data_IF_086233555590
#
_entry.id   IF_086233555590
#
_cell.length_a   1.000
_cell.length_b   1.000
_cell.length_c   1.000
_cell.angle_alpha   90.00
_cell.angle_beta   90.00
_cell.angle_gamma   90.00
#
_symmetry.space_group_name_H-M   'P 1'
#
loop_
_entity.id
_entity.type
_entity.pdbx_description
1 polymer ?
#
# COMPACT_ATOMS: atom_id res chain seq x y z
N UNK A 1 -45.37 -83.78 10.86
CA UNK A 1 -44.20 -83.27 11.78
C UNK A 1 -43.27 -82.27 9.92
N UNK A 2 -43.96 -81.12 9.84
CA UNK A 2 -43.19 -80.68 8.62
C UNK A 2 -42.52 -79.63 9.56
N UNK A 3 -41.11 -79.54 8.76
CA UNK A 3 -40.23 -78.58 9.31
C UNK A 3 -40.08 -77.81 7.80
N UNK A 4 -40.82 -76.15 8.51
CA UNK A 4 -40.73 -74.94 7.58
C UNK A 4 -39.25 -74.17 7.52
N UNK A 5 -38.78 -74.31 6.40
CA UNK A 5 -37.42 -73.85 6.16
C UNK A 5 -37.63 -72.23 5.85
N UNK A 6 -37.41 -71.17 6.85
CA UNK A 6 -37.34 -69.53 6.68
C UNK A 6 -36.31 -69.63 6.08
N UNK A 7 -36.23 -68.51 4.36
CA UNK A 7 -35.06 -68.29 4.10
C UNK A 7 -34.85 -66.72 3.98
N UNK A 8 -34.35 -66.08 4.41
CA UNK A 8 -34.05 -64.52 5.45
C UNK A 8 -33.00 -64.28 3.53
N UNK A 9 -33.84 -62.78 3.10
CA UNK A 9 -33.10 -62.49 1.62
C UNK A 9 -32.24 -61.55 2.23
N UNK A 10 -31.15 -61.41 2.31
CA UNK A 10 -30.14 -60.19 3.26
C UNK A 10 -30.36 -59.40 1.48
N UNK A 11 -30.84 -57.82 1.78
CA UNK A 11 -30.75 -56.64 1.07
C UNK A 11 -29.63 -56.02 1.79
N UNK A 12 -28.69 -56.32 0.57
CA UNK A 12 -27.42 -55.28 0.93
C UNK A 12 -27.28 -54.12 0.12
N UNK A 13 -27.81 -53.09 1.06
CA UNK A 13 -27.82 -51.88 0.55
C UNK A 13 -26.44 -51.10 0.49
N UNK A 14 -25.27 -51.00 -0.58
CA UNK A 14 -24.05 -50.17 -0.99
C UNK A 14 -24.46 -48.66 -1.00
N UNK A 15 -24.34 -48.17 0.30
CA UNK A 15 -24.05 -46.92 0.57
C UNK A 15 -22.46 -46.61 -0.39
N UNK A 16 -22.82 -45.93 -1.78
CA UNK A 16 -21.78 -44.80 -2.27
C UNK A 16 -22.14 -43.60 -1.76
N UNK A 17 -20.59 -43.78 -0.85
CA UNK A 17 -20.07 -42.34 -0.17
C UNK A 17 -19.65 -41.79 -1.61
N UNK A 18 -19.98 -41.27 -2.16
CA UNK A 18 -19.19 -39.96 -3.19
C UNK A 18 -19.34 -39.07 -2.15
N UNK A 19 -17.02 -38.97 -2.10
CA UNK A 19 -16.50 -38.43 -1.58
C UNK A 19 -15.97 -37.23 -2.62
N UNK A 20 -16.65 -36.19 -2.61
CA UNK A 20 -16.72 -34.77 -2.88
C UNK A 20 -15.24 -34.67 -2.90
N UNK A 21 -14.05 -34.57 -3.57
CA UNK A 21 -12.75 -34.01 -3.78
C UNK A 21 -13.38 -32.95 -3.46
N UNK A 22 -13.40 -31.92 -2.47
CA UNK A 22 -13.22 -30.43 -2.02
C UNK A 22 -11.90 -29.66 -2.79
N UNK A 23 -12.32 -29.61 -4.38
CA UNK A 23 -10.89 -28.85 -4.95
C UNK A 23 -10.39 -27.73 -3.59
N UNK A 24 -9.11 -28.00 -3.14
CA UNK A 24 -8.78 -27.05 -1.99
C UNK A 24 -8.37 -25.53 -3.16
N UNK A 25 -9.21 -24.55 -2.63
CA UNK A 25 -9.59 -23.36 -3.07
C UNK A 25 -8.15 -22.76 -3.16
N UNK A 26 -8.16 -22.71 -4.55
CA UNK A 26 -6.93 -22.23 -5.10
C UNK A 26 -6.28 -20.44 -4.23
N UNK A 27 -5.19 -20.49 -4.01
CA UNK A 27 -4.88 -19.59 -3.08
C UNK A 27 -3.69 -18.79 -3.50
N UNK A 28 -3.39 -17.34 -3.17
CA UNK A 28 -1.89 -16.97 -2.95
C UNK A 28 -1.76 -16.09 -2.19
N UNK A 29 -0.76 -15.65 -1.65
CA UNK A 29 -0.64 -15.23 -0.66
C UNK A 29 0.20 -13.80 -1.13
N UNK A 30 -0.43 -12.50 -0.78
CA UNK A 30 0.31 -10.85 -0.64
C UNK A 30 0.39 -10.34 0.07
N UNK A 31 2.08 -10.31 1.04
CA UNK A 31 2.22 -9.68 1.74
C UNK A 31 2.17 -8.61 1.41
N UNK A 32 1.54 -7.41 2.82
CA UNK A 32 1.65 -6.19 2.87
C UNK A 32 0.26 -5.35 1.22
N UNK A 33 -1.17 -6.38 1.49
CA UNK A 33 -1.96 -6.12 0.45
C UNK A 33 -3.02 -5.44 1.59
N UNK A 34 -3.00 -4.81 2.39
CA UNK A 34 -4.39 -4.59 3.17
C UNK A 34 -5.61 -3.98 2.78
N UNK A 35 -6.48 -4.34 3.59
CA UNK A 35 -8.01 -4.01 2.29
C UNK A 35 -8.32 -2.33 2.40
N UNK A 36 -7.48 -1.90 3.84
CA UNK A 36 -7.99 -0.27 3.86
C UNK A 36 -7.09 0.26 2.82
N UNK A 37 -6.03 -0.29 2.75
CA UNK A 37 -4.83 1.01 1.73
C UNK A 37 -5.48 0.87 0.63
N UNK A 38 -5.18 1.73 -0.23
CA UNK A 38 -4.94 1.98 -1.92
C UNK A 38 -6.24 0.78 -2.48
N UNK A 39 -7.07 0.71 -1.93
CA UNK A 39 -8.18 0.13 -2.20
C UNK A 39 -7.89 -1.46 -2.93
N UNK A 40 -7.41 -1.72 -1.87
CA UNK A 40 -6.83 -3.66 -1.69
C UNK A 40 -8.31 -4.24 -1.75
N UNK A 41 -8.91 -3.47 -1.18
CA UNK A 41 -10.05 -4.68 -0.81
C UNK A 41 -10.82 -4.88 -2.23
N UNK A 42 -11.16 -3.78 -2.66
CA UNK A 42 -11.56 -4.37 -4.01
C UNK A 42 -10.82 -4.90 -5.30
N UNK A 43 -10.00 -4.46 -4.96
CA UNK A 43 -8.78 -5.57 -5.66
C UNK A 43 -8.51 -7.17 -5.43
N UNK A 44 -8.26 -7.46 -4.17
CA UNK A 44 -9.02 -8.62 -3.41
C UNK A 44 -10.05 -9.52 -3.92
N UNK A 45 -11.23 -9.00 -3.99
CA UNK A 45 -12.38 -8.94 -4.02
C UNK A 45 -12.51 -9.28 -5.95
N UNK A 46 -11.93 -8.62 -6.84
CA UNK A 46 -12.14 -8.83 -7.94
C UNK A 46 -10.80 -9.91 -8.38
N UNK A 47 -9.68 -10.30 -7.80
CA UNK A 47 -8.98 -11.63 -7.96
C UNK A 47 -9.84 -13.07 -7.72
N UNK A 48 -10.17 -12.68 -6.34
CA UNK A 48 -11.72 -13.95 -6.10
C UNK A 48 -12.19 -14.16 -7.52
N UNK A 49 -13.46 -13.03 -7.71
CA UNK A 49 -13.89 -13.40 -8.43
C UNK A 49 -13.50 -13.94 -9.97
N UNK A 50 -12.42 -13.24 -10.56
CA UNK A 50 -12.38 -13.47 -12.07
C UNK A 50 -11.07 -14.59 -12.32
N UNK A 51 -10.54 -14.51 -10.85
CA UNK A 51 -9.17 -15.75 -10.90
C UNK A 51 -9.88 -16.95 -10.52
N UNK A 52 -10.84 -16.62 -9.50
CA UNK A 52 -11.02 -17.95 -8.08
C UNK A 52 -10.05 -18.02 -7.38
N UNK A 53 -9.12 -17.46 -7.18
CA UNK A 53 -7.62 -16.92 -6.50
C UNK A 53 -8.40 -16.21 -5.15
N UNK A 54 -8.30 -17.21 -4.57
CA UNK A 54 -8.12 -16.46 -3.07
C UNK A 54 -6.78 -15.85 -2.69
N UNK A 55 -7.08 -14.41 -2.24
CA UNK A 55 -5.82 -13.53 -1.37
C UNK A 55 -6.05 -12.97 -0.20
N UNK A 56 -5.95 -14.05 1.06
CA UNK A 56 -6.06 -13.00 2.80
C UNK A 56 -5.57 -11.66 3.08
N UNK A 57 -6.15 -11.16 3.11
CA UNK A 57 -5.95 -10.07 3.56
C UNK A 57 -4.42 -9.72 4.64
N UNK A 58 -3.12 -9.09 4.20
CA UNK A 58 -1.92 -8.74 4.99
C UNK A 58 -2.03 -7.52 5.42
N UNK A 59 -2.04 -7.09 6.41
CA UNK A 59 -1.71 -5.52 7.36
C UNK A 59 -0.43 -5.18 7.34
N UNK A 60 0.53 -6.19 7.09
CA UNK A 60 2.46 -5.58 7.12
C UNK A 60 2.13 -4.18 6.52
N UNK A 61 3.41 -3.46 7.05
CA UNK A 61 3.75 -2.24 6.21
C UNK A 61 4.92 -2.90 5.27
N UNK A 62 5.80 -2.05 4.34
CA UNK A 62 6.73 -2.84 3.61
C UNK A 62 7.91 -3.12 3.94
N UNK A 63 8.30 -2.20 5.23
CA UNK A 63 9.99 -3.37 6.20
C UNK A 63 9.37 -4.52 6.37
N UNK A 64 7.98 -4.38 7.25
CA UNK A 64 7.49 -5.36 7.64
C UNK A 64 7.36 -6.73 7.00
N UNK A 65 6.96 -6.38 5.75
CA UNK A 65 6.81 -7.42 4.50
C UNK A 65 8.77 -8.31 3.84
N UNK A 66 9.07 -7.02 3.62
CA UNK A 66 10.64 -7.65 3.21
C UNK A 66 11.18 -8.19 4.48
N UNK A 67 11.31 -7.60 6.07
CA UNK A 67 11.87 -8.69 6.91
C UNK A 67 11.03 -9.99 7.07
N UNK A 68 10.14 -10.24 7.09
CA UNK A 68 9.60 -11.09 6.80
C UNK A 68 9.69 -12.45 5.36
N UNK A 69 9.77 -11.65 4.43
CA UNK A 69 10.80 -12.18 3.38
C UNK A 69 11.71 -12.81 3.36
N UNK A 70 12.61 -12.10 4.11
CA UNK A 70 14.21 -12.43 4.09
C UNK A 70 14.20 -13.47 4.85
N UNK A 71 13.50 -13.34 6.05
CA UNK A 71 13.14 -14.94 7.57
C UNK A 71 13.09 -15.78 6.82
N UNK A 72 11.78 -15.65 5.92
CA UNK A 72 11.32 -16.71 5.29
C UNK A 72 12.22 -17.28 3.73
N UNK A 73 13.17 -16.33 3.55
CA UNK A 73 13.91 -17.16 2.26
C UNK A 73 14.03 -18.63 1.69
N UNK A 74 14.58 -19.02 2.93
CA UNK A 74 14.55 -20.71 2.79
C UNK A 74 13.30 -21.83 2.76
N UNK A 75 12.17 -21.35 3.21
CA UNK A 75 11.15 -21.36 3.05
C UNK A 75 9.78 -20.64 2.83
N UNK A 76 9.64 -19.68 2.01
CA UNK A 76 8.56 -18.90 1.70
C UNK A 76 7.42 -19.18 2.02
N UNK A 77 6.49 -18.31 2.51
CA UNK A 77 5.04 -18.12 2.64
C UNK A 77 4.26 -17.41 1.51
N UNK A 78 4.84 -15.68 1.33
CA UNK A 78 4.42 -15.48 0.33
C UNK A 78 4.52 -15.51 -1.36
N UNK A 79 3.79 -15.46 -2.02
CA UNK A 79 3.64 -15.74 -3.38
C UNK A 79 4.01 -14.19 -4.11
N UNK A 80 3.57 -13.26 -3.73
CA UNK A 80 3.60 -12.11 -3.98
C UNK A 80 3.49 -10.81 -2.55
N UNK A 81 4.99 -9.54 -3.41
CA UNK A 81 4.43 -8.98 -2.56
C UNK A 81 4.14 -7.43 -2.93
N UNK A 82 3.73 -6.52 -2.49
CA UNK A 82 3.17 -5.06 -2.31
C UNK A 82 4.41 -4.49 -1.72
N UNK A 83 4.67 -3.46 -2.34
CA UNK A 83 5.92 -2.62 -1.83
C UNK A 83 5.71 -0.87 -1.66
N UNK A 84 6.26 0.39 -1.30
CA UNK A 84 6.63 1.77 -1.28
C UNK A 84 7.57 1.46 -2.64
N UNK A 85 7.78 2.12 -3.40
CA UNK A 85 8.73 1.80 -4.53
C UNK A 85 10.44 1.93 -3.62
N UNK A 86 10.40 2.03 -2.89
CA UNK A 86 11.70 2.37 -2.30
C UNK A 86 12.54 0.68 -1.08
N UNK A 87 11.47 -0.17 -2.17
CA UNK A 87 12.15 -1.96 -0.88
C UNK A 87 12.13 -2.33 -2.01
N UNK A 88 11.80 -1.88 -3.64
CA UNK A 88 12.32 -2.81 -4.36
C UNK A 88 13.39 -3.43 -4.51
N UNK A 89 14.45 -2.47 -5.12
CA UNK A 89 16.05 -2.47 -5.14
C UNK A 89 16.45 -3.50 -3.80
N UNK A 90 16.02 -3.31 -2.69
CA UNK A 90 16.45 -3.97 -1.22
C UNK A 90 16.04 -5.27 -1.46
N UNK A 91 14.19 -5.70 -1.30
CA UNK A 91 14.38 -6.98 -1.99
C UNK A 91 14.86 -7.73 -3.18
N UNK A 92 14.97 -6.93 -4.08
CA UNK A 92 15.77 -7.93 -5.54
C UNK A 92 17.33 -8.31 -4.56
N UNK A 93 17.83 -7.15 -4.32
CA UNK A 93 19.17 -7.38 -3.36
C UNK A 93 19.45 -8.33 -2.65
N UNK A 94 18.25 -8.43 -1.63
CA UNK A 94 18.44 -9.40 -0.58
C UNK A 94 17.63 -11.08 -1.23
N UNK A 95 17.47 -11.18 -2.82
CA UNK A 95 17.36 -12.26 -3.37
C UNK A 95 16.26 -12.91 -3.09
N UNK A 96 14.78 -12.25 -2.60
CA UNK A 96 13.59 -12.56 -2.29
C UNK A 96 12.57 -12.62 -3.42
N UNK A 97 12.70 -11.89 -4.40
CA UNK A 97 12.09 -11.75 -5.48
C UNK A 97 12.78 -12.61 -6.85
N UNK A 98 11.50 -13.01 -7.57
CA UNK A 98 11.95 -13.78 -8.74
C UNK A 98 11.70 -12.90 -9.91
N UNK A 99 12.20 -12.44 -10.79
CA UNK A 99 11.98 -12.14 -12.20
C UNK A 99 10.74 -12.59 -12.81
N UNK A 100 9.59 -11.94 -12.86
CA UNK A 100 8.63 -11.94 -13.49
C UNK A 100 8.19 -10.54 -14.81
N UNK A 101 7.96 -10.87 -15.58
CA UNK A 101 7.07 -9.98 -16.57
C UNK A 101 5.97 -9.86 -17.12
N UNK A 102 5.05 -9.34 -16.33
CA UNK A 102 3.76 -9.55 -16.43
C UNK A 102 3.04 -8.87 -17.73
N UNK A 103 2.00 -9.42 -17.83
CA UNK A 103 0.83 -9.04 -19.40
C UNK A 103 0.58 -6.97 -19.12
N UNK A 104 1.17 -6.55 -20.37
CA UNK A 104 1.33 -5.42 -20.03
C UNK A 104 2.73 -4.43 -19.31
N UNK A 105 3.80 -5.33 -19.26
CA UNK A 105 5.36 -4.64 -18.79
C UNK A 105 5.66 -3.81 -19.74
N UNK A 106 5.02 -3.87 -21.28
CA UNK A 106 5.78 -2.89 -21.60
C UNK A 106 5.27 -1.33 -21.59
N UNK A 107 3.79 -1.34 -21.20
CA UNK A 107 3.61 -0.19 -21.17
C UNK A 107 4.09 0.73 -19.47
N UNK A 108 4.29 -0.26 -18.80
CA UNK A 108 5.12 0.64 -17.89
C UNK A 108 6.26 1.35 -17.91
N UNK A 109 6.47 2.86 -17.90
CA UNK A 109 7.59 3.47 -18.18
C UNK A 109 8.98 3.27 -17.40
N UNK A 110 10.61 3.38 -17.97
CA UNK A 110 11.66 2.57 -17.79
C UNK A 110 12.33 3.05 -16.50
N UNK A 111 11.63 4.07 -16.11
CA UNK A 111 12.08 4.54 -14.55
C UNK A 111 11.18 4.07 -13.25
N UNK A 112 9.94 3.37 -13.88
CA UNK A 112 9.00 2.87 -12.93
C UNK A 112 8.90 1.15 -12.87
N UNK A 113 10.23 0.77 -13.41
CA UNK A 113 10.38 -0.94 -13.06
C UNK A 113 11.68 -1.43 -13.04
N UNK A 114 11.69 -2.64 -13.01
CA UNK A 114 13.41 -3.16 -12.80
C UNK A 114 13.60 -3.54 -13.80
N UNK A 115 14.78 -3.58 -14.78
CA UNK A 115 14.72 -3.75 -16.15
C UNK A 115 14.83 -5.07 -16.01
N UNK A 116 15.45 -6.02 -15.02
CA UNK A 116 15.11 -7.58 -15.23
C UNK A 116 13.99 -8.34 -14.45
N UNK A 117 13.29 -7.46 -14.20
CA UNK A 117 11.50 -8.29 -13.99
C UNK A 117 11.40 -8.48 -12.65
N UNK A 118 12.37 -7.98 -11.49
CA UNK A 118 11.95 -8.34 -10.12
C UNK A 118 10.88 -7.23 -9.69
N UNK A 119 10.50 -6.29 -9.89
CA UNK A 119 9.67 -5.36 -9.45
C UNK A 119 9.08 -4.93 -10.41
N UNK A 120 7.99 -4.02 -10.36
CA UNK A 120 7.31 -2.84 -11.28
C UNK A 120 6.31 -2.46 -10.51
N UNK A 121 6.05 -0.70 -10.96
CA UNK A 121 4.91 -0.08 -10.39
C UNK A 121 3.12 -0.33 -10.74
N UNK A 122 2.47 -0.55 -9.68
CA UNK A 122 1.06 -0.55 -10.18
C UNK A 122 0.25 0.58 -10.09
N UNK A 123 0.73 1.71 -9.66
CA UNK A 123 0.56 3.02 -8.92
C UNK A 123 1.06 3.96 -8.42
N UNK A 124 0.64 5.22 -8.38
CA UNK A 124 1.72 6.04 -7.27
C UNK A 124 0.48 6.79 -6.75
N UNK A 125 0.76 7.97 -5.89
CA UNK A 125 -0.19 8.99 -4.77
C UNK A 125 0.81 9.92 -4.09
N UNK A 126 0.16 11.38 -4.47
CA UNK A 126 0.58 12.04 -3.85
C UNK A 126 0.47 12.55 -2.42
N UNK A 127 1.49 12.59 -1.45
CA UNK A 127 1.71 12.67 -0.39
C UNK A 127 1.35 13.85 0.04
N UNK A 128 0.74 14.07 1.21
CA UNK A 128 0.07 15.58 1.79
C UNK A 128 -0.57 15.47 3.31
N UNK A 129 -1.11 15.96 3.27
CA UNK A 129 -2.18 15.77 4.56
C UNK A 129 -3.72 15.45 4.75
N UNK A 130 -3.85 14.37 5.05
CA UNK A 130 -5.08 13.67 5.41
C UNK A 130 -5.69 13.97 6.16
N UNK A 131 -6.85 15.36 6.43
CA UNK A 131 -7.25 16.08 7.27
C UNK A 131 -8.22 15.43 7.58
N UNK A 132 -9.00 15.06 8.88
CA UNK A 132 -10.37 15.27 9.52
C UNK A 132 -10.68 16.30 9.76
N UNK A 133 -11.52 17.25 8.83
CA UNK A 133 -11.75 18.35 9.59
C UNK A 133 -12.56 18.91 10.93
N UNK A 134 -13.89 18.09 11.26
CA UNK A 134 -14.61 17.93 12.32
C UNK A 134 -14.25 17.73 13.42
N UNK A 135 -12.64 16.76 13.53
CA UNK A 135 -11.52 16.81 14.55
C UNK A 135 -10.99 17.41 14.86
N UNK A 136 -10.37 18.31 14.54
CA UNK A 136 -9.62 20.06 14.45
C UNK A 136 -10.78 20.90 15.50
N UNK A 137 -12.15 20.58 15.68
CA UNK A 137 -12.97 21.11 16.76
C UNK A 137 -12.55 22.84 16.49
N UNK A 138 -12.48 22.85 15.48
CA UNK A 138 -12.69 24.61 14.74
C UNK A 138 -11.54 25.03 14.79
N UNK A 139 -10.09 24.57 14.67
CA UNK A 139 -9.37 24.90 14.34
C UNK A 139 -9.40 25.10 12.93
N UNK A 140 -8.25 26.15 12.06
CA UNK A 140 -8.13 26.10 10.69
C UNK A 140 -7.76 24.65 10.17
N UNK A 141 -7.62 24.64 9.36
CA UNK A 141 -6.93 23.25 8.30
C UNK A 141 -5.90 23.62 7.61
N UNK A 142 -4.96 23.04 8.15
CA UNK A 142 -3.43 23.48 7.80
C UNK A 142 -3.06 23.50 6.75
N UNK A 143 -2.69 24.23 5.88
CA UNK A 143 -2.09 24.42 4.71
C UNK A 143 -0.62 24.37 4.52
N UNK A 144 0.44 23.88 5.21
CA UNK A 144 1.84 23.73 5.36
C UNK A 144 2.23 22.98 6.03
N UNK A 145 3.76 23.16 6.17
CA UNK A 145 4.42 21.85 6.83
C UNK A 145 4.37 23.01 7.77
N UNK A 146 5.06 23.83 8.37
CA UNK A 146 4.99 24.84 8.60
C UNK A 146 3.87 24.95 10.19
N UNK A 147 2.43 25.01 9.41
CA UNK A 147 1.21 25.10 10.47
C UNK A 147 1.57 24.31 11.46
N UNK A 148 1.68 22.87 11.37
CA UNK A 148 1.72 21.58 11.87
C UNK A 148 2.86 22.07 13.16
N UNK A 149 3.38 22.78 13.52
CA UNK A 149 4.67 22.82 14.45
C UNK A 149 4.01 23.98 15.11
N UNK A 150 2.73 24.67 14.71
CA UNK A 150 1.96 25.51 15.93
C UNK A 150 1.35 24.76 17.28
N UNK A 151 1.38 25.30 18.54
CA UNK A 151 0.61 24.69 19.62
C UNK A 151 -0.71 24.02 19.08
N UNK A 152 -1.40 25.14 18.42
CA UNK A 152 -2.87 24.13 18.00
C UNK A 152 -2.80 23.18 17.77
N UNK A 153 -1.98 22.72 16.81
CA UNK A 153 -2.26 20.57 16.91
C UNK A 153 -1.99 19.90 17.21
N UNK A 154 -1.25 20.30 18.75
CA UNK A 154 -0.54 19.45 19.65
C UNK A 154 -1.33 18.43 19.88
N UNK A 155 -0.73 17.19 20.03
CA UNK A 155 -1.46 15.91 19.87
C UNK A 155 -2.54 15.13 18.39
N UNK A 156 -2.40 16.02 17.49
CA UNK A 156 -3.32 16.00 16.63
C UNK A 156 -3.13 15.55 15.40
N UNK A 157 -1.16 15.79 15.06
CA UNK A 157 -0.36 15.28 14.06
C UNK A 157 -0.17 13.91 13.51
N UNK A 158 -0.45 13.21 13.05
CA UNK A 158 0.12 11.95 12.86
C UNK A 158 0.92 11.49 11.61
N UNK A 159 1.99 10.09 11.94
CA UNK A 159 2.65 10.02 10.68
C UNK A 159 3.07 8.25 10.96
N UNK A 160 3.30 7.85 9.63
CA UNK A 160 3.95 6.56 9.91
C UNK A 160 5.02 6.45 10.57
N UNK A 161 5.88 5.61 11.11
CA UNK A 161 6.89 5.45 11.79
C UNK A 161 8.25 5.15 10.53
N UNK A 162 8.94 6.37 10.29
CA UNK A 162 10.06 5.85 8.89
C UNK A 162 10.89 5.09 9.20
N UNK A 163 11.39 4.31 10.65
CA UNK A 163 11.99 3.53 10.84
C UNK A 163 12.03 2.09 10.07
N UNK A 164 10.66 1.96 9.81
CA UNK A 164 9.79 0.89 9.12
C UNK A 164 8.54 0.86 7.55
N UNK A 165 7.94 2.02 7.99
CA UNK A 165 7.06 2.18 7.06
C UNK A 165 7.79 3.09 5.31
N UNK A 166 7.29 2.83 4.68
CA UNK A 166 7.62 3.26 3.30
C UNK A 166 6.88 5.19 3.37
N UNK A 167 5.89 5.04 3.75
CA UNK A 167 5.27 6.40 3.67
C UNK A 167 5.32 7.55 4.64
N UNK A 168 6.37 6.51 5.67
CA UNK A 168 6.98 7.03 6.89
C UNK A 168 8.13 8.21 6.35
N UNK A 169 8.88 6.82 5.83
CA UNK A 169 10.35 7.48 4.94
C UNK A 169 9.93 8.38 3.88
N UNK A 170 8.82 8.23 3.21
CA UNK A 170 8.55 9.31 1.77
C UNK A 170 8.28 10.36 2.85
N UNK A 171 7.68 10.59 3.59
CA UNK A 171 7.38 11.56 4.50
C UNK A 171 8.31 12.53 5.26
N UNK A 172 9.46 12.17 5.32
CA UNK A 172 10.78 12.59 6.30
C UNK A 172 11.29 13.05 4.63
N UNK A 173 11.13 12.34 3.55
CA UNK A 173 12.06 12.88 2.55
C UNK A 173 10.79 14.38 1.80
N UNK A 174 9.73 14.11 2.27
CA UNK A 174 8.71 15.34 1.67
C UNK A 174 9.33 16.50 1.88
N UNK A 175 8.65 16.33 3.92
CA UNK A 175 8.94 17.29 4.17
C UNK A 175 10.81 18.18 4.29
N UNK A 176 11.71 17.36 3.69
CA UNK A 176 13.36 17.38 4.01
C UNK A 176 12.93 18.61 2.30
N UNK A 177 12.69 17.66 1.50
CA UNK A 177 12.57 19.08 0.08
C UNK A 177 12.29 19.71 -0.31
N UNK A 178 10.99 19.98 0.32
CA UNK A 178 10.02 20.95 0.89
C UNK A 178 10.97 22.32 1.53
N UNK A 179 11.47 21.43 2.43
CA UNK A 179 12.54 22.77 3.59
C UNK A 179 13.87 22.80 2.87
N UNK A 180 13.99 22.70 1.63
CA UNK A 180 15.75 23.27 0.97
C UNK A 180 16.03 22.13 1.67
N UNK A 181 15.94 20.97 1.74
CA UNK A 181 17.10 19.86 1.83
C UNK A 181 17.45 18.82 0.55
N UNK A 182 18.28 17.70 0.74
CA UNK A 182 18.66 16.99 -0.47
C UNK A 182 18.44 15.55 -0.23
N UNK A 183 18.65 14.63 -0.87
CA UNK A 183 18.69 13.15 -0.75
C UNK A 183 20.00 12.68 0.16
N UNK A 184 20.83 13.58 0.43
CA UNK A 184 22.56 13.73 1.18
C UNK A 184 22.45 14.89 2.46
N UNK A 185 21.17 15.82 2.19
CA UNK A 185 21.37 16.73 3.62
C UNK A 185 19.68 16.24 4.02
N UNK A 186 20.00 15.56 5.00
CA UNK A 186 18.46 15.47 5.52
C UNK A 186 17.87 16.40 6.78
N UNK A 187 19.12 17.31 7.15
CA UNK A 187 18.93 18.40 8.28
C UNK A 187 17.81 19.23 8.25
N UNK A 188 17.00 19.50 7.27
CA UNK A 188 16.10 20.49 7.00
C UNK A 188 14.64 19.41 7.68
N UNK A 189 14.80 17.84 7.34
CA UNK A 189 13.70 16.83 8.36
C UNK A 189 13.91 16.91 9.49
N UNK A 190 14.83 16.60 9.84
CA UNK A 190 15.44 16.37 10.92
C UNK A 190 14.95 17.50 12.12
N UNK A 191 15.11 19.26 11.85
CA UNK A 191 14.77 19.77 12.54
C UNK A 191 13.34 20.14 12.34
N UNK A 192 12.67 20.10 11.83
CA UNK A 192 11.03 19.69 11.26
C UNK A 192 10.75 18.88 12.62
N UNK A 193 11.21 17.64 12.66
CA UNK A 193 10.92 16.70 12.64
C UNK A 193 10.70 16.44 14.73
N UNK A 194 11.92 16.59 14.88
CA UNK A 194 12.62 17.61 16.49
C UNK A 194 11.77 18.53 17.02
N UNK A 195 11.09 19.62 16.10
CA UNK A 195 10.40 20.90 16.49
C UNK A 195 8.65 20.09 16.76
N UNK A 196 8.32 19.13 15.57
CA UNK A 196 7.18 18.19 15.81
C UNK A 196 7.03 17.81 16.83
N UNK A 197 8.52 16.81 17.61
CA UNK A 197 7.74 16.30 19.23
C UNK A 197 7.29 17.05 20.03
N UNK A 198 7.62 18.05 20.18
CA UNK A 198 6.70 19.57 21.08
C UNK A 198 5.36 19.44 21.03
N UNK A 199 5.05 18.89 20.02
CA UNK A 199 3.43 18.56 19.92
C UNK A 199 2.93 17.35 19.54
N UNK A 200 3.53 16.42 20.13
CA UNK A 200 3.27 15.08 20.68
C UNK A 200 2.83 14.73 19.78
N UNK A 201 3.38 14.10 18.54
CA UNK A 201 3.06 13.72 17.31
C UNK A 201 2.64 11.68 17.94
N UNK A 202 1.63 11.71 16.95
CA UNK A 202 1.05 10.16 16.67
C UNK A 202 2.00 8.91 15.83
N UNK A 203 2.43 8.44 16.57
CA UNK A 203 3.30 7.81 15.13
C UNK A 203 3.18 6.27 15.59
N UNK A 204 2.16 5.42 14.50
CA UNK A 204 1.38 4.71 14.25
C UNK A 204 2.48 3.87 13.28
N UNK A 205 2.75 2.74 13.87
CA UNK A 205 3.78 1.51 12.55
C UNK A 205 2.72 0.91 11.38
N UNK A 206 1.66 0.76 11.60
CA UNK A 206 1.07 0.71 10.18
C UNK A 206 0.17 1.75 9.82
N UNK A 207 -0.93 1.23 8.60
CA UNK A 207 -1.49 2.21 8.00
C UNK A 207 -3.27 2.30 9.14
N UNK A 208 -3.39 3.57 8.97
CA UNK A 208 -4.09 4.42 10.05
C UNK A 208 -5.27 5.15 8.90
N UNK A 209 -5.96 4.35 8.26
CA UNK A 209 -6.75 4.95 7.61
C UNK A 209 -8.37 5.47 8.27
N UNK A 210 -8.81 3.91 8.88
CA UNK A 210 -10.14 4.28 10.07
C UNK A 210 -9.98 5.35 11.01
N UNK A 211 -8.49 5.27 11.79
CA UNK A 211 -8.23 6.56 12.69
C UNK A 211 -8.50 7.61 12.63
N UNK A 212 -8.27 7.73 11.26
CA UNK A 212 -8.33 9.28 10.53
C UNK A 212 -9.84 9.49 10.22
N UNK A 213 -10.61 8.46 9.64
CA UNK A 213 -12.47 8.90 9.40
C UNK A 213 -12.67 8.66 11.00
N UNK A 214 -12.28 8.34 11.85
CA UNK A 214 -13.03 8.04 13.59
C UNK A 214 -12.38 9.17 14.02
N UNK A 215 -11.84 10.45 13.47
CA UNK A 215 -11.16 11.30 13.99
C UNK A 215 -10.18 11.46 15.41
N UNK A 216 -9.81 10.04 15.31
CA UNK A 216 -8.19 9.76 16.58
C UNK A 216 -7.28 10.26 16.10
N UNK A 217 -6.95 10.56 14.48
CA UNK A 217 -5.58 11.08 14.03
C UNK A 217 -6.75 12.18 13.09
N UNK A 218 -6.11 13.44 13.54
CA UNK A 218 -7.16 14.68 13.39
C UNK A 218 -6.23 14.96 11.79
N UNK A 219 -5.16 14.96 11.66
CA UNK A 219 -3.71 15.48 10.77
C UNK A 219 -3.06 13.78 10.53
N UNK A 220 -2.83 13.56 9.29
CA UNK A 220 -2.14 12.25 8.66
C UNK A 220 -1.05 12.74 7.84
N UNK A 221 0.10 12.20 8.12
CA UNK A 221 0.49 12.52 6.32
C UNK A 221 0.38 10.94 6.01
N UNK A 222 -0.13 11.01 4.79
CA UNK A 222 -0.66 10.25 3.71
C UNK A 222 -1.34 10.52 2.54
N UNK A 223 -1.15 9.90 1.96
CA UNK A 223 -1.87 10.04 -0.03
C UNK A 223 -2.89 10.63 -0.44
N UNK A 224 -3.20 11.13 -1.30
CA UNK A 224 -4.36 11.80 -1.53
C UNK A 224 -5.56 10.35 -1.94
N UNK A 225 -5.08 9.68 -2.32
CA UNK A 225 -6.26 8.81 -2.88
C UNK A 225 -7.38 7.94 -1.44
N UNK A 226 -6.10 7.81 -0.47
CA UNK A 226 -7.06 7.83 0.69
C UNK A 226 -7.68 8.61 1.37
N UNK A 227 -7.30 9.73 1.35
CA UNK A 227 -8.67 10.95 1.69
C UNK A 227 -9.44 11.31 0.43
N UNK A 228 -9.16 11.16 -0.70
CA UNK A 228 -10.26 11.39 -1.74
C UNK A 228 -11.24 10.31 -1.12
N UNK A 229 -10.92 8.75 -1.14
CA UNK A 229 -12.01 7.94 -0.63
C UNK A 229 -12.54 7.87 0.30
N UNK A 230 -11.93 8.60 1.83
CA UNK A 230 -12.75 9.28 2.38
C UNK A 230 -13.90 10.53 2.21
N UNK A 231 -13.29 11.46 1.38
CA UNK A 231 -14.23 12.24 1.57
C UNK A 231 -15.70 12.04 0.20
N UNK A 232 -14.51 11.03 -0.60
CA UNK A 232 -15.49 10.46 -2.09
C UNK A 232 -16.64 9.43 -1.76
N UNK A 233 -16.09 8.41 -1.15
CA UNK A 233 -17.17 7.47 -1.24
C UNK A 233 -17.49 7.04 0.11
N UNK A 234 -16.72 7.02 1.25
CA UNK A 234 -16.64 7.07 3.10
C UNK A 234 -17.80 7.91 3.30
N UNK A 235 -17.57 9.27 2.55
CA UNK A 235 -18.55 10.52 2.65
C UNK A 235 -18.33 11.29 4.42
N UNK A 236 -16.69 11.18 4.89
CA UNK A 236 -16.39 11.43 5.86
C UNK A 236 -16.06 12.93 6.18
N UNK A 237 -16.03 13.48 7.18
CA UNK A 237 -15.51 15.19 6.90
C UNK A 237 -14.41 15.21 7.00
N UNK A 238 -13.61 14.96 5.98
CA UNK A 238 -12.25 14.73 5.87
C UNK A 238 -11.64 15.47 4.35
N UNK A 239 -10.44 16.34 3.94
CA UNK A 239 -9.91 17.09 3.28
C UNK A 239 -8.52 16.24 2.85
N UNK A 240 -8.31 16.43 2.03
CA UNK A 240 -6.68 16.44 1.72
C UNK A 240 -5.98 17.59 1.45
N UNK A 241 -5.27 17.90 1.91
CA UNK A 241 -3.98 19.24 1.68
C UNK A 241 -2.72 18.67 0.74
N UNK A 242 -2.31 19.68 -0.08
CA UNK A 242 -0.75 19.47 -0.36
C UNK A 242 -0.23 20.50 -0.17
N UNK A 243 0.91 20.70 0.91
CA UNK A 243 1.56 22.14 1.75
C UNK A 243 2.06 22.43 0.70
N UNK A 244 1.86 24.17 0.91
CA UNK A 244 2.58 25.43 0.04
C UNK A 244 4.14 25.22 0.04
N UNK A 245 4.92 24.61 0.72
CA UNK A 245 5.73 24.76 0.49
C UNK A 245 6.33 23.29 -0.57
N UNK A 246 5.61 22.67 -0.73
CA UNK A 246 5.11 21.24 -2.00
C UNK A 246 5.63 20.07 -1.16
N UNK A 247 5.71 18.91 -1.93
CA UNK A 247 5.27 17.31 -1.43
C UNK A 247 5.98 16.20 -2.78
N UNK A 248 5.51 15.22 -2.59
CA UNK A 248 6.28 14.44 -4.11
C UNK A 248 5.16 13.59 -4.04
N UNK A 249 5.12 12.75 -5.44
CA UNK A 249 4.55 12.29 -5.93
C UNK A 249 5.79 10.64 -5.66
N UNK A 250 4.73 9.84 -5.48
CA UNK A 250 5.55 8.16 -4.90
C UNK A 250 4.99 6.78 -5.40
N UNK A 251 5.49 5.87 -6.06
CA UNK A 251 5.29 5.33 -6.50
C UNK A 251 4.95 3.42 -5.36
N UNK A 252 3.85 2.83 -5.83
CA UNK A 252 3.99 1.76 -5.18
C UNK A 252 3.96 0.34 -5.94
N UNK A 253 5.05 -0.40 -6.10
CA UNK A 253 5.19 -1.80 -6.82
C UNK A 253 4.92 -2.83 -6.04
N UNK A 254 5.08 -4.14 -7.22
CA UNK A 254 4.74 -5.23 -6.72
C UNK A 254 5.97 -6.27 -7.13
N UNK A 255 5.95 -7.37 -7.07
CA UNK A 255 7.13 -8.29 -7.64
C UNK A 255 6.20 -9.63 -6.95
N UNK A 256 6.87 -10.78 -7.64
CA UNK A 256 7.19 -12.10 -7.22
C UNK A 256 8.07 -12.65 -6.56
N UNK A 257 7.82 -13.43 -5.32
CA UNK A 257 8.28 -13.56 -4.44
C UNK A 257 9.17 -15.03 -5.04
N UNK A 258 10.55 -15.31 -4.63
CA UNK A 258 11.68 -16.33 -5.33
C UNK A 258 10.88 -17.50 -4.52
N UNK A 259 10.50 -18.72 -5.50
CA UNK A 259 10.24 -20.09 -4.70
C UNK A 259 8.62 -19.70 -4.02
N UNK A 260 7.75 -18.52 -3.89
CA UNK A 260 6.33 -18.78 -3.61
C UNK A 260 6.16 -20.03 -3.90
N UNK A 261 5.76 -20.67 -2.75
CA UNK A 261 4.56 -22.36 -2.22
C UNK A 261 3.15 -21.86 -3.81
N UNK A 262 2.58 -21.00 -4.15
CA UNK A 262 1.73 -21.18 -5.36
C UNK A 262 2.42 -19.78 -6.32
N UNK A 263 3.07 -19.55 -6.98
CA UNK A 263 3.46 -19.18 -7.88
C UNK A 263 3.10 -18.76 -8.85
N UNK A 264 2.51 -19.84 -9.37
CA UNK A 264 1.61 -19.71 -10.46
C UNK A 264 -0.08 -18.95 -10.11
N UNK A 265 -0.07 -19.27 -9.10
CA UNK A 265 -1.28 -18.18 -8.84
C UNK A 265 -0.77 -16.98 -8.67
N UNK A 266 0.61 -16.57 -7.98
CA UNK A 266 1.38 -15.16 -8.03
C UNK A 266 1.28 -14.85 -9.55
N UNK A 267 1.85 -15.52 -10.17
CA UNK A 267 1.36 -15.05 -11.51
C UNK A 267 0.49 -14.40 -11.97
N UNK A 268 -0.14 -14.96 -11.71
CA UNK A 268 -1.41 -14.55 -12.22
C UNK A 268 -2.21 -13.02 -11.67
N UNK A 269 -1.94 -13.17 -10.13
CA UNK A 269 -2.30 -11.81 -9.65
C UNK A 269 -1.59 -11.14 -10.05
N UNK A 270 -0.51 -11.02 -10.52
CA UNK A 270 0.28 -10.14 -11.24
C UNK A 270 -0.25 -9.98 -12.05
N UNK A 271 -0.31 -10.66 -13.06
CA UNK A 271 -1.02 -10.21 -14.07
C UNK A 271 -2.44 -9.34 -14.82
N UNK A 272 -3.14 -9.57 -13.40
CA UNK A 272 -4.64 -9.31 -13.69
C UNK A 272 -4.46 -7.53 -12.74
N UNK A 273 -3.41 -7.99 -11.98
CA UNK A 273 -2.79 -6.36 -11.14
C UNK A 273 -2.28 -5.34 -12.11
N UNK A 274 -1.76 -5.62 -13.50
CA UNK A 274 -1.48 -4.93 -14.69
C UNK A 274 -2.92 -4.96 -15.55
N UNK A 275 -3.49 -5.48 -15.22
CA UNK A 275 -4.98 -5.78 -16.46
C UNK A 275 -5.50 -4.49 -16.45
N UNK A 276 -6.16 -3.83 -18.27
CA UNK A 276 -7.13 -2.73 -18.04
C UNK A 276 -7.99 -2.78 -17.01
N UNK A 277 -8.47 -3.60 -16.47
CA UNK A 277 -9.57 -3.78 -15.71
C UNK A 277 -8.85 -3.19 -13.98
N UNK A 278 -7.45 -3.93 -13.49
CA UNK A 278 -7.24 -3.41 -12.26
C UNK A 278 -6.88 -2.15 -12.12
N UNK A 279 -6.14 -1.44 -13.15
CA UNK A 279 -5.75 -0.63 -13.21
C UNK A 279 -6.98 0.79 -13.28
N UNK A 280 -8.10 0.62 -14.09
CA UNK A 280 -9.14 1.01 -14.46
C UNK A 280 -9.81 1.39 -12.57
N UNK A 281 -9.84 0.12 -11.97
CA UNK A 281 -10.24 -0.08 -10.87
C UNK A 281 -9.37 1.21 -9.73
N UNK A 282 -8.18 1.06 -9.71
CA UNK A 282 -7.49 2.32 -8.93
C UNK A 282 -7.60 3.22 -9.72
N UNK A 283 -7.90 3.57 -10.63
CA UNK A 283 -8.22 4.70 -10.99
C UNK A 283 -9.36 5.49 -10.67
N UNK A 284 -10.60 4.85 -10.54
CA UNK A 284 -11.69 5.08 -9.86
C UNK A 284 -11.48 5.10 -8.43
N UNK A 285 -10.48 4.40 -7.78
CA UNK A 285 -10.53 4.46 -6.70
C UNK A 285 -9.41 5.99 -6.20
N UNK A 286 -9.42 6.43 -7.21
CA UNK A 286 -8.55 7.86 -6.92
C UNK A 286 -7.00 7.44 -6.69
N UNK A 287 -6.59 6.31 -7.23
CA UNK A 287 -4.91 6.49 -7.39
C UNK A 287 -4.47 6.96 -8.92
N UNK A 288 -3.40 6.87 -8.93
CA UNK A 288 -2.96 7.46 -10.06
C UNK A 288 -1.98 5.62 -10.59
N UNK A 289 -3.05 5.20 -11.77
CA UNK A 289 -2.53 3.63 -11.90
C UNK A 289 -1.47 4.00 -12.90
N UNK A 290 -0.49 2.97 -13.05
CA UNK A 290 0.73 3.54 -14.16
C UNK A 290 0.78 3.12 -15.43
N UNK A 291 -0.56 2.72 -15.93
CA UNK A 291 -1.35 3.27 -16.88
C UNK A 291 -2.64 4.41 -16.78
N UNK A 292 -1.63 5.26 -17.05
CA UNK A 292 -2.05 6.82 -17.09
C UNK A 292 -3.66 6.76 -17.54
N UNK A 293 -3.75 6.45 -18.74
CA UNK A 293 -5.53 6.38 -19.36
C UNK A 293 -6.35 5.61 -18.82
N UNK A 294 -6.18 4.89 -18.03
CA UNK A 294 -7.03 4.72 -16.99
C UNK A 294 -7.36 5.33 -15.75
N UNK A 295 -6.99 6.72 -15.31
CA UNK A 295 -7.91 7.52 -14.34
C UNK A 295 -8.72 8.22 -15.72
N UNK A 296 -9.83 7.78 -15.22
CA UNK A 296 -11.35 8.02 -15.56
C UNK A 296 -11.28 9.86 -15.13
N UNK A 297 -11.83 10.55 -15.84
CA UNK A 297 -12.31 12.44 -16.21
C UNK A 297 -12.67 12.53 -15.24
N UNK A 298 -13.77 11.38 -14.41
CA UNK A 298 -14.53 11.20 -13.44
C UNK A 298 -14.07 11.62 -12.18
N UNK A 299 -12.81 10.33 -12.02
CA UNK A 299 -12.01 10.43 -11.17
C UNK A 299 -10.89 11.67 -10.45
N UNK A 300 -11.07 11.70 -11.80
CA UNK A 300 -9.93 13.53 -11.93
C UNK A 300 -10.08 14.63 -11.68
N UNK A 301 -11.80 14.62 -11.92
CA UNK A 301 -12.64 16.44 -11.93
C UNK A 301 -13.43 16.31 -9.75
N UNK A 302 -12.69 15.05 -9.71
CA UNK A 302 -12.40 15.36 -7.57
C UNK A 302 -11.41 15.71 -7.30
N UNK A 303 -10.06 15.74 -7.85
CA UNK A 303 -9.08 16.11 -7.23
C UNK A 303 -8.82 17.41 -6.87
N UNK A 304 -7.97 18.30 -6.40
CA UNK A 304 -7.45 19.47 -6.10
C UNK A 304 -7.09 19.78 -7.56
N UNK A 305 -7.19 21.11 -7.99
CA UNK A 305 -6.72 21.67 -8.74
C UNK A 305 -5.53 21.66 -9.41
N UNK A 306 -5.46 21.65 -10.66
CA UNK A 306 -3.84 21.11 -11.13
C UNK A 306 -2.72 22.17 -10.67
N UNK A 307 -3.22 23.85 -10.61
CA UNK A 307 -2.01 24.57 -9.67
C UNK A 307 -1.48 23.84 -8.01
N UNK A 308 -2.28 22.72 -7.53
CA UNK A 308 -1.99 22.69 -6.27
C UNK A 308 -1.07 21.71 -6.86
N UNK A 309 -1.70 20.64 -7.98
CA UNK A 309 -0.53 19.32 -7.75
C UNK A 309 1.12 19.65 -8.30
N UNK A 310 0.95 21.04 -8.93
CA UNK A 310 2.05 21.80 -9.32
C UNK A 310 3.15 21.24 -8.47
N UNK A 311 3.00 21.98 -7.47
CA UNK A 311 3.85 21.90 -6.19
C UNK A 311 4.15 20.26 -5.78
N UNK A 312 3.53 19.09 -6.27
CA UNK A 312 4.18 17.78 -6.07
C UNK A 312 4.96 17.19 -7.10
N UNK A 313 6.51 17.11 -6.94
CA UNK A 313 7.53 16.41 -7.55
C UNK A 313 7.49 14.93 -7.45
N UNK A 314 7.47 14.38 -9.00
CA UNK A 314 8.39 13.18 -8.78
C UNK A 314 9.44 12.82 -8.10
N UNK A 315 9.75 11.99 -7.10
CA UNK A 315 10.61 11.31 -6.10
C UNK A 315 11.67 10.55 -6.78
N UNK A 316 12.77 10.72 -6.94
CA UNK A 316 13.88 9.82 -7.40
C UNK A 316 14.01 8.65 -6.10
N UNK A 317 13.32 7.48 -7.09
CA UNK A 317 13.14 6.45 -6.34
C UNK A 317 14.93 5.39 -6.19
N UNK A 318 15.92 5.86 -6.56
CA UNK A 318 17.25 5.27 -6.55
C UNK A 318 18.31 6.17 -5.90
N UNK A 319 17.48 7.79 -5.71
CA UNK A 319 18.51 8.51 -4.58
C UNK A 319 17.73 7.82 -3.55
N UNK A 320 16.54 8.09 -3.40
CA UNK A 320 15.39 7.83 -2.34
C UNK A 320 16.24 6.24 -1.43
N UNK A 321 16.25 5.40 -2.31
CA UNK A 321 16.73 4.15 -2.08
C UNK A 321 17.69 4.16 -1.20
N UNK A 322 18.56 5.30 -2.10
CA UNK A 322 20.21 5.42 -1.43
C UNK A 322 20.10 6.21 0.03
N UNK A 323 18.81 6.48 0.03
CA UNK A 323 19.01 7.67 1.36
C UNK A 323 18.58 6.49 2.54
N UNK A 324 17.62 5.74 2.29
CA UNK A 324 16.88 5.33 3.06
C UNK A 324 17.36 4.78 4.96
N UNK A 325 18.86 4.34 4.54
CA UNK A 325 19.48 3.81 5.81
C UNK A 325 19.61 5.09 6.70
N UNK A 326 20.24 6.39 5.64
CA UNK A 326 20.37 7.21 6.17
C UNK A 326 19.45 7.75 6.71
N UNK A 327 18.16 8.30 6.17
CA UNK A 327 16.86 8.16 7.02
C UNK A 327 16.19 7.72 8.51
N UNK A 328 16.50 6.11 8.04
CA UNK A 328 16.24 5.41 9.56
C UNK A 328 17.00 5.95 10.97
N UNK A 329 18.77 6.10 10.22
CA UNK A 329 19.20 6.67 11.17
C UNK A 329 19.06 7.82 11.88
N UNK A 330 19.29 8.82 10.87
CA UNK A 330 18.80 10.40 11.64
C UNK A 330 17.68 10.60 12.39
N UNK A 331 16.75 9.59 11.82
CA UNK A 331 15.06 9.76 12.38
C UNK A 331 15.22 9.51 13.72
N UNK A 332 16.29 8.64 14.27
CA UNK A 332 16.27 7.98 15.95
C UNK A 332 17.51 9.37 16.37
N UNK A 333 17.44 10.55 15.70
CA UNK A 333 17.81 11.74 16.95
C UNK A 333 16.79 12.32 16.87
N UNK A 334 15.59 11.66 16.49
CA UNK A 334 14.16 13.03 16.75
C UNK A 334 13.77 12.89 18.24
N UNK A 335 13.93 11.36 18.36
CA UNK A 335 13.48 10.81 19.89
C UNK A 335 14.44 11.14 21.03
#
# INVERSE_FOLDING_TARGET
MIRRIATALSLGVLLAVAAGTAAAQSRAICYNCPPEWADWGSQLKAIQARLGIAVPPDNKNSGQALSALIAEKARPVADVAYFGGTFGDPARGAGVLAPYRPKGWERIPADLKDPDGHWFTIHAGTLGLFVNTAALKGKPVPQSWADLLKPDYRGMVGYLDPTSAAVGQVGVMAVNLALGGSYENLEPAIKFFKELQKNQPIVPKQTSYARVISGEIPILFDYDFNAYRGQHTDKAPVRFVIPREGTVVFPYIMGLVANGPNADNGRKVLDFVLSDESQTMWGNAYLRPVFADKLSAEAKSKFLPDADYARAKPIDLKRLSGAQKAIVERYKEVN
#
